data_IF_780977803604
#
_entry.id   IF_780977803604
#
_cell.length_a   1.000
_cell.length_b   1.000
_cell.length_c   1.000
_cell.angle_alpha   90.00
_cell.angle_beta   90.00
_cell.angle_gamma   90.00
#
_symmetry.space_group_name_H-M   'P 1'
#
loop_
_entity.id
_entity.type
_entity.pdbx_description
1 polymer ?
#
# COMPACT_ATOMS: atom_id res chain seq x y z
N UNK A 1 59.68 -10.58 1.84
CA UNK A 1 59.15 -10.61 0.69
C UNK A 1 58.29 -11.63 0.43
N UNK A 2 56.72 -11.15 0.95
CA UNK A 2 55.87 -11.64 0.11
C UNK A 2 55.31 -11.60 -1.09
N UNK A 3 54.57 -13.06 -1.98
CA UNK A 3 54.52 -13.05 -3.19
C UNK A 3 52.93 -12.46 -3.04
N UNK A 4 53.30 -11.77 -4.64
CA UNK A 4 52.05 -11.01 -5.55
C UNK A 4 51.47 -12.15 -5.56
N UNK A 5 50.06 -12.34 -5.24
CA UNK A 5 49.59 -13.67 -6.11
C UNK A 5 48.43 -12.32 -7.19
N UNK A 6 49.19 -12.58 -8.51
CA UNK A 6 48.44 -11.51 -9.61
C UNK A 6 46.64 -12.59 -9.27
N UNK A 7 46.04 -11.71 -9.47
CA UNK A 7 44.50 -11.74 -9.17
C UNK A 7 44.08 -11.30 -11.45
N UNK A 8 43.59 -12.39 -11.52
CA UNK A 8 43.63 -11.77 -13.13
C UNK A 8 42.64 -11.12 -13.83
N UNK A 9 43.40 -10.04 -14.75
CA UNK A 9 42.79 -8.79 -15.21
C UNK A 9 41.20 -9.11 -15.52
N UNK A 10 41.27 -10.60 -16.03
CA UNK A 10 39.30 -10.43 -16.49
C UNK A 10 38.45 -10.80 -15.60
N UNK A 11 38.63 -11.25 -14.11
CA UNK A 11 38.30 -10.79 -12.93
C UNK A 11 37.63 -9.40 -12.74
N UNK A 12 38.14 -8.44 -13.03
CA UNK A 12 38.63 -7.14 -12.80
C UNK A 12 37.17 -6.31 -13.52
N UNK A 13 37.42 -6.88 -14.68
CA UNK A 13 36.70 -6.61 -15.69
C UNK A 13 35.41 -6.83 -16.04
N UNK A 14 34.80 -8.97 -15.23
CA UNK A 14 33.72 -8.94 -14.99
C UNK A 14 32.91 -7.92 -13.60
N UNK A 15 33.42 -7.63 -12.76
CA UNK A 15 33.58 -7.28 -11.96
C UNK A 15 32.71 -5.83 -12.30
N UNK A 16 33.55 -5.18 -12.76
CA UNK A 16 32.53 -3.83 -13.65
C UNK A 16 31.83 -3.56 -14.48
N UNK A 17 31.89 -4.63 -15.08
CA UNK A 17 30.68 -5.30 -16.46
C UNK A 17 29.14 -5.50 -15.30
N UNK A 18 29.43 -6.43 -14.59
CA UNK A 18 28.77 -6.58 -13.25
C UNK A 18 27.92 -5.47 -12.37
N UNK A 19 28.79 -4.46 -11.89
CA UNK A 19 28.69 -3.44 -11.55
C UNK A 19 27.61 -2.34 -12.05
N UNK A 20 28.38 -2.13 -13.40
CA UNK A 20 27.51 -1.23 -14.42
C UNK A 20 26.27 -1.75 -14.72
N UNK A 21 25.85 -3.13 -15.01
CA UNK A 21 24.73 -3.60 -15.04
C UNK A 21 23.85 -3.24 -14.18
N UNK A 22 24.18 -3.62 -12.82
CA UNK A 22 23.51 -3.39 -11.88
C UNK A 22 23.03 -1.24 -11.29
N UNK A 23 23.68 -0.59 -12.28
CA UNK A 23 23.36 0.51 -12.03
C UNK A 23 22.61 1.01 -12.76
N UNK A 24 23.18 0.45 -14.30
CA UNK A 24 21.72 0.45 -15.04
C UNK A 24 19.92 -0.83 -15.19
N UNK A 25 20.63 -1.46 -14.35
CA UNK A 25 19.51 -2.05 -13.40
C UNK A 25 18.26 -1.24 -12.77
N UNK A 26 19.19 -0.26 -11.37
CA UNK A 26 18.88 0.63 -11.12
C UNK A 26 18.00 1.86 -11.59
N UNK A 27 18.70 2.39 -12.41
CA UNK A 27 18.47 3.54 -13.01
C UNK A 27 17.31 3.47 -14.07
N UNK A 28 16.91 2.07 -14.65
CA UNK A 28 16.20 2.11 -15.37
C UNK A 28 14.86 1.20 -14.55
N UNK A 29 14.34 1.17 -13.24
CA UNK A 29 13.59 0.38 -11.99
C UNK A 29 13.91 -1.10 -12.68
N UNK A 30 14.50 -1.51 -13.48
CA UNK A 30 14.60 -2.87 -13.49
C UNK A 30 15.25 -3.97 -12.49
N UNK A 31 15.18 -3.50 -11.36
CA UNK A 31 15.65 -3.96 -10.03
C UNK A 31 14.58 -4.95 -9.22
N UNK A 32 14.71 -5.87 -8.62
CA UNK A 32 13.22 -6.76 -8.40
C UNK A 32 12.43 -5.77 -7.55
N UNK A 33 11.17 -6.50 -8.33
CA UNK A 33 10.06 -5.94 -7.81
C UNK A 33 9.97 -5.81 -6.62
N UNK A 34 9.66 -4.71 -5.74
CA UNK A 34 9.88 -4.93 -3.97
C UNK A 34 8.80 -6.09 -3.70
N UNK A 35 9.87 -7.15 -3.02
CA UNK A 35 8.83 -8.29 -2.66
C UNK A 35 8.23 -7.93 -1.56
N UNK A 36 6.89 -7.63 -1.89
CA UNK A 36 5.62 -7.01 -1.14
C UNK A 36 5.83 -7.65 0.11
N UNK A 37 6.57 -7.34 1.10
CA UNK A 37 6.32 -7.77 2.62
C UNK A 37 4.92 -7.77 2.72
N UNK A 38 4.44 -8.82 3.32
CA UNK A 38 3.04 -8.82 4.00
C UNK A 38 3.83 -8.07 4.94
N UNK A 39 3.65 -6.66 5.50
CA UNK A 39 4.61 -6.05 6.63
C UNK A 39 3.67 -6.58 7.88
N UNK A 40 4.29 -7.23 8.61
CA UNK A 40 3.81 -8.00 9.89
C UNK A 40 3.11 -6.42 10.23
N UNK A 41 1.48 -6.97 10.38
CA UNK A 41 0.81 -6.01 11.32
C UNK A 41 1.36 -5.17 12.00
N UNK A 42 2.04 -5.79 12.88
CA UNK A 42 3.45 -5.25 14.15
C UNK A 42 4.27 -4.38 13.15
N UNK A 43 4.83 -4.35 12.16
CA UNK A 43 5.72 -3.35 11.28
C UNK A 43 5.08 -2.19 11.25
N UNK A 44 3.90 -2.38 10.23
CA UNK A 44 2.56 -1.56 10.08
C UNK A 44 2.09 -0.43 11.14
N UNK A 45 1.81 -0.96 12.13
CA UNK A 45 1.11 -0.52 13.46
C UNK A 45 2.52 0.26 13.89
N UNK A 46 4.14 0.44 13.95
CA UNK A 46 5.09 0.60 14.65
C UNK A 46 5.28 1.79 13.19
N UNK A 47 5.30 1.48 12.32
CA UNK A 47 5.36 2.49 11.32
C UNK A 47 4.17 3.93 11.05
N UNK A 48 3.25 3.59 11.85
CA UNK A 48 1.91 4.43 11.97
C UNK A 48 1.89 5.13 13.10
N UNK A 49 2.88 4.64 14.00
CA UNK A 49 3.29 4.91 14.96
C UNK A 49 4.10 6.63 14.81
N UNK A 50 5.15 5.78 14.16
CA UNK A 50 6.27 7.25 14.00
C UNK A 50 5.72 7.56 12.87
N UNK A 51 4.88 7.85 12.26
CA UNK A 51 4.99 8.66 10.95
C UNK A 51 3.84 9.50 11.58
N UNK A 52 2.41 9.10 12.24
CA UNK A 52 1.60 10.14 12.83
C UNK A 52 2.64 10.98 13.61
N UNK A 53 3.65 10.43 14.70
CA UNK A 53 4.29 11.35 15.27
C UNK A 53 4.95 12.48 14.89
N UNK A 54 5.84 12.30 13.56
CA UNK A 54 6.05 13.22 12.73
C UNK A 54 5.39 14.27 12.00
N UNK A 55 4.34 13.90 11.14
CA UNK A 55 3.06 14.57 10.74
C UNK A 55 2.55 15.67 12.12
N UNK A 56 2.22 15.01 13.51
CA UNK A 56 2.09 16.24 14.68
C UNK A 56 3.13 16.81 14.86
N UNK A 57 4.50 16.67 14.64
CA UNK A 57 5.39 17.78 14.88
C UNK A 57 5.50 18.89 13.56
N UNK A 58 5.17 18.34 12.24
CA UNK A 58 5.14 19.16 11.17
C UNK A 58 4.27 20.46 11.36
N UNK A 59 2.47 19.98 12.06
CA UNK A 59 1.77 20.35 12.60
C UNK A 59 2.34 21.28 13.69
N UNK A 60 2.79 20.85 14.57
CA UNK A 60 3.59 21.69 15.63
C UNK A 60 4.42 22.81 15.31
N UNK A 61 5.55 22.59 14.83
CA UNK A 61 6.38 23.43 13.54
C UNK A 61 5.51 24.75 12.52
N UNK A 62 4.18 24.23 12.40
CA UNK A 62 3.59 25.26 11.55
C UNK A 62 3.83 25.20 10.17
N UNK A 63 4.33 23.86 9.99
CA UNK A 63 5.00 23.50 8.00
C UNK A 63 3.62 22.81 7.61
N UNK A 64 2.30 22.76 8.12
CA UNK A 64 1.31 22.05 7.50
C UNK A 64 -0.05 22.64 7.73
N UNK A 65 -1.47 22.70 6.68
CA UNK A 65 -2.39 22.79 8.33
C UNK A 65 -3.06 21.91 8.98
N UNK A 66 -4.25 22.03 9.59
CA UNK A 66 -4.54 21.12 10.08
C UNK A 66 -5.38 20.03 9.31
N UNK A 67 -5.95 20.68 7.83
CA UNK A 67 -6.57 20.16 6.66
C UNK A 67 -5.43 18.57 6.11
N UNK A 68 -4.07 19.64 5.82
CA UNK A 68 -3.12 18.62 5.55
C UNK A 68 -2.87 17.36 6.75
N UNK A 69 -2.99 17.97 7.86
CA UNK A 69 -2.48 16.69 9.10
C UNK A 69 -3.91 15.86 8.49
N UNK A 70 -5.00 16.10 8.66
CA UNK A 70 -6.18 15.05 8.57
C UNK A 70 -5.77 14.05 6.79
N UNK A 71 -5.41 14.44 5.88
CA UNK A 71 -4.95 13.60 5.16
C UNK A 71 -3.87 12.77 5.24
N UNK A 72 -2.94 13.06 5.78
CA UNK A 72 -1.23 12.83 6.19
C UNK A 72 -1.56 11.82 7.48
N UNK A 73 -2.47 11.96 8.14
CA UNK A 73 -2.61 10.62 9.24
C UNK A 73 -2.98 9.32 8.78
N UNK A 74 -2.20 8.30 9.70
CA UNK A 74 -3.00 6.89 9.50
C UNK A 74 -3.66 6.51 10.43
N UNK A 75 -5.04 6.10 10.02
CA UNK A 75 -5.99 6.07 11.38
C UNK A 75 -5.31 4.85 11.88
N UNK A 76 -5.97 4.69 13.67
CA UNK A 76 -5.28 3.00 13.92
C UNK A 76 -5.99 1.88 13.36
N UNK A 77 -5.84 0.77 13.49
CA UNK A 77 -6.39 -0.33 13.27
C UNK A 77 -7.66 -0.85 14.15
N UNK A 78 -9.00 0.11 13.60
CA UNK A 78 -10.26 -0.17 14.26
C UNK A 78 -11.10 -1.17 13.44
N UNK A 79 -12.42 -1.36 14.13
CA UNK A 79 -13.20 -1.48 13.28
C UNK A 79 -13.68 -3.47 12.26
N UNK A 80 -12.30 -3.98 12.80
CA UNK A 80 -11.57 -5.38 11.98
C UNK A 80 -11.37 -5.13 10.66
N UNK A 81 -10.85 -3.88 10.53
CA UNK A 81 -10.41 -4.02 8.60
C UNK A 81 -8.85 -4.78 9.04
N UNK A 82 -9.21 -5.18 7.91
CA UNK A 82 -7.99 -6.70 7.27
C UNK A 82 -6.64 -6.16 6.74
N UNK A 83 -7.04 -4.50 6.31
CA UNK A 83 -6.04 -3.91 5.62
C UNK A 83 -4.87 -2.86 6.59
N UNK A 84 -3.82 -2.12 6.25
CA UNK A 84 -3.77 -1.53 6.53
C UNK A 84 -4.17 -0.03 5.80
N UNK A 85 -4.40 0.85 6.86
CA UNK A 85 -5.29 1.99 6.33
C UNK A 85 -3.84 3.04 6.20
N UNK A 86 -4.05 3.46 4.86
CA UNK A 86 -2.68 4.47 4.18
C UNK A 86 -3.63 5.71 4.67
N UNK A 87 -2.98 6.22 4.38
CA UNK A 87 -3.14 8.00 4.68
C UNK A 87 -4.53 8.49 3.00
N UNK A 88 -5.23 9.48 3.42
CA UNK A 88 -6.19 9.88 2.29
C UNK A 88 -5.02 10.60 1.03
N UNK A 89 -3.71 11.50 1.38
CA UNK A 89 -3.27 11.61 0.37
C UNK A 89 -2.65 10.91 -0.81
N UNK A 90 -2.12 9.82 -0.12
CA UNK A 90 -1.44 8.54 -1.14
C UNK A 90 -2.98 8.19 -2.47
N UNK A 91 -4.25 8.44 -2.06
CA UNK A 91 -5.42 8.01 -3.04
C UNK A 91 -5.63 8.98 -4.13
N UNK A 92 -5.09 10.25 -3.56
CA UNK A 92 -5.52 11.22 -4.79
C UNK A 92 -5.33 10.79 -5.93
N UNK A 93 -4.00 10.56 -6.82
CA UNK A 93 -3.52 10.18 -7.80
C UNK A 93 -4.85 8.78 -8.36
N UNK A 94 -4.65 7.88 -7.23
CA UNK A 94 -5.51 6.73 -7.33
C UNK A 94 -7.01 6.93 -7.39
N UNK A 95 -8.12 7.83 -7.23
CA UNK A 95 -9.46 8.20 -7.80
C UNK A 95 -9.37 8.67 -9.33
N UNK A 96 -8.61 9.73 -9.24
CA UNK A 96 -8.44 9.78 -10.74
C UNK A 96 -8.38 8.90 -11.49
N UNK A 97 -7.61 7.94 -11.22
CA UNK A 97 -7.03 6.72 -12.52
C UNK A 97 -8.83 5.65 -12.02
N UNK A 98 -9.23 5.41 -10.90
CA UNK A 98 -10.35 4.82 -10.61
C UNK A 98 -11.15 5.29 -11.50
N UNK A 99 -11.60 6.68 -11.93
CA UNK A 99 -12.46 7.56 -12.00
C UNK A 99 -12.79 7.06 -13.99
N UNK A 100 -11.07 7.06 -14.40
CA UNK A 100 -11.09 6.99 -15.49
C UNK A 100 -11.45 5.88 -16.29
N UNK A 101 -11.03 4.90 -15.31
CA UNK A 101 -11.28 3.88 -15.21
C UNK A 101 -13.04 3.11 -15.18
N UNK A 102 -13.62 3.56 -14.24
CA UNK A 102 -14.89 3.17 -14.12
C UNK A 102 -15.70 3.33 -15.43
N UNK A 103 -15.23 4.76 -16.10
CA UNK A 103 -16.05 5.00 -17.61
C UNK A 103 -16.05 4.12 -18.21
N UNK A 104 -14.68 3.25 -18.49
CA UNK A 104 -14.48 2.14 -19.34
C UNK A 104 -14.38 0.96 -19.32
N UNK A 105 -14.81 0.79 -18.22
CA UNK A 105 -15.00 -0.74 -17.53
C UNK A 105 -16.26 -1.35 -17.18
N UNK A 106 -17.23 -0.06 -17.22
CA UNK A 106 -18.44 -0.80 -16.95
C UNK A 106 -18.75 -2.09 -17.41
N UNK A 107 -18.51 -3.07 -18.72
CA UNK A 107 -18.89 -4.24 -19.42
C UNK A 107 -18.02 -5.48 -18.98
N UNK A 108 -16.89 -4.92 -18.03
CA UNK A 108 -15.52 -5.74 -17.99
C UNK A 108 -15.61 -6.75 -17.01
N UNK A 109 -15.58 -8.34 -16.82
CA UNK A 109 -15.25 -9.02 -15.64
C UNK A 109 -15.04 -8.76 -14.49
N UNK A 110 -15.61 -8.93 -13.35
CA UNK A 110 -15.10 -8.45 -12.42
C UNK A 110 -13.46 -8.69 -11.84
N UNK A 111 -13.34 -10.14 -12.13
CA UNK A 111 -12.11 -10.73 -11.77
C UNK A 111 -10.83 -10.05 -12.65
N UNK A 112 -11.35 -9.14 -14.03
CA UNK A 112 -10.17 -8.69 -14.54
C UNK A 112 -9.56 -7.14 -14.13
N UNK A 113 -10.95 -6.36 -13.38
CA UNK A 113 -11.42 -5.37 -12.81
C UNK A 113 -10.43 -5.44 -11.34
N UNK A 114 -10.34 -6.51 -10.27
CA UNK A 114 -9.87 -6.88 -9.60
C UNK A 114 -8.20 -7.20 -9.73
N UNK A 115 -7.62 -7.40 -10.82
CA UNK A 115 -6.39 -7.39 -10.98
C UNK A 115 -5.81 -6.13 -11.42
N UNK A 116 -6.26 -5.47 -11.87
CA UNK A 116 -6.37 -3.78 -11.90
C UNK A 116 -6.28 -2.90 -11.14
N UNK A 117 -7.15 -3.30 -10.02
CA UNK A 117 -7.52 -2.63 -8.82
C UNK A 117 -6.17 -3.22 -7.67
N UNK A 118 -5.77 -3.75 -7.47
CA UNK A 118 -5.04 -5.07 -7.15
C UNK A 118 -2.99 -4.28 -7.72
N UNK A 119 -2.79 -3.56 -9.23
CA UNK A 119 -1.58 -3.13 -9.20
C UNK A 119 -1.20 -2.33 -8.13
N UNK A 120 -2.14 -1.75 -7.60
CA UNK A 120 -1.85 -0.72 -6.53
C UNK A 120 -2.08 -0.73 -4.87
N UNK A 121 -1.03 -1.06 -4.51
CA UNK A 121 -1.60 -1.09 -3.10
C UNK A 121 -2.32 -0.65 -2.47
N UNK A 122 -1.76 0.91 -2.32
CA UNK A 122 -3.24 1.68 -1.87
C UNK A 122 -4.55 1.71 -2.38
N UNK A 123 -4.36 1.79 -3.84
CA UNK A 123 -6.09 1.32 -4.48
C UNK A 123 -6.64 0.14 -3.80
N UNK A 124 -5.95 -0.97 -3.50
CA UNK A 124 -6.20 -2.41 -3.06
C UNK A 124 -7.04 -2.19 -1.65
N UNK A 125 -5.91 -1.32 -1.15
CA UNK A 125 -5.83 -1.43 0.46
C UNK A 125 -7.28 -0.79 0.96
N UNK A 126 -7.38 0.57 -0.10
CA UNK A 126 -8.35 1.53 0.24
C UNK A 126 -9.92 1.08 -0.35
N UNK A 127 -9.55 -0.20 -1.36
CA UNK A 127 -11.22 -0.83 -1.78
C UNK A 127 -11.79 -1.85 -0.24
N UNK A 128 -10.28 -2.43 -0.23
CA UNK A 128 -11.06 -3.74 0.98
C UNK A 128 -11.18 -2.82 2.47
N UNK A 129 -10.27 -1.20 3.11
CA UNK A 129 -11.40 -0.82 4.28
C UNK A 129 -12.43 -0.49 3.76
N UNK A 130 -12.65 0.22 2.48
CA UNK A 130 -14.04 1.07 2.11
C UNK A 130 -14.90 -0.66 2.39
N UNK A 131 -14.81 -1.50 1.61
CA UNK A 131 -16.18 -2.76 2.21
C UNK A 131 -15.48 -2.85 4.07
N UNK A 132 -14.65 -3.25 4.23
CA UNK A 132 -14.87 -3.62 5.84
C UNK A 132 -15.60 -2.43 6.93
N UNK A 133 -15.41 -1.52 6.48
CA UNK A 133 -15.68 -0.35 7.18
C UNK A 133 -17.45 -0.14 7.00
N UNK A 134 -17.63 -0.28 5.83
CA UNK A 134 -19.06 -0.08 5.23
C UNK A 134 -19.84 -1.37 6.12
N UNK A 135 -19.11 -2.78 5.78
CA UNK A 135 -19.90 -3.85 6.46
C UNK A 135 -19.65 -3.55 8.40
N UNK A 136 -18.42 -3.28 8.21
CA UNK A 136 -19.05 -3.13 10.27
C UNK A 136 -20.04 -1.87 10.33
N UNK A 137 -19.81 -1.02 9.80
CA UNK A 137 -21.19 -0.04 9.84
C UNK A 137 -22.43 -0.76 9.48
N UNK A 138 -22.46 -1.48 8.58
CA UNK A 138 -23.97 -2.33 8.43
C UNK A 138 -24.12 -3.21 10.01
N UNK A 139 -23.26 -3.71 10.00
CA UNK A 139 -23.71 -4.63 11.22
C UNK A 139 -24.30 -3.93 12.53
N UNK A 140 -23.58 -2.69 12.56
CA UNK A 140 -24.14 -1.49 13.96
C UNK A 140 -25.39 -1.12 13.73
N UNK A 141 -25.90 -0.75 12.77
CA UNK A 141 -27.06 -0.41 12.02
C UNK A 141 -27.75 -1.31 12.46
N UNK A 142 -28.25 -2.43 11.54
CA UNK A 142 -29.07 -3.49 11.39
C UNK A 142 -29.40 -4.45 12.32
N UNK A 143 -30.35 -4.16 12.78
CA UNK A 143 -31.14 -4.80 14.15
C UNK A 143 -30.76 -6.59 14.50
N UNK A 144 -30.31 -6.49 15.51
CA UNK A 144 -29.20 -7.78 15.65
C UNK A 144 -30.55 -8.73 15.59
N UNK A 145 -30.16 -10.19 15.09
CA UNK A 145 -31.13 -11.09 14.49
C UNK A 145 -32.24 -11.21 13.46
N UNK A 146 -32.45 -10.25 13.11
CA UNK A 146 -32.70 -10.54 11.24
C UNK A 146 -32.34 -11.04 10.38
N UNK A 147 -32.56 -11.37 9.11
CA UNK A 147 -32.40 -11.89 8.14
C UNK A 147 -31.24 -10.95 7.52
N UNK A 148 -31.36 -9.88 7.37
CA UNK A 148 -30.40 -8.88 6.89
C UNK A 148 -28.98 -8.68 7.73
N UNK A 149 -29.40 -8.87 9.07
CA UNK A 149 -27.70 -9.08 9.64
C UNK A 149 -27.00 -10.38 9.62
N UNK A 150 -28.37 -11.52 9.74
CA UNK A 150 -27.50 -13.08 9.12
C UNK A 150 -26.80 -12.88 7.83
N UNK A 151 -27.01 -12.12 6.93
CA UNK A 151 -26.90 -11.79 5.21
C UNK A 151 -25.57 -11.21 5.26
N UNK A 152 -25.81 -9.83 6.21
CA UNK A 152 -24.45 -9.04 6.03
C UNK A 152 -23.05 -9.74 6.90
N UNK A 153 -23.36 -10.66 8.40
CA UNK A 153 -22.67 -11.49 8.97
C UNK A 153 -22.02 -12.73 8.02
N UNK A 154 -22.55 -13.39 7.10
CA UNK A 154 -22.47 -14.14 5.92
C UNK A 154 -21.59 -13.42 5.00
N UNK A 155 -21.81 -12.45 4.68
CA UNK A 155 -20.86 -11.82 3.37
C UNK A 155 -19.38 -11.63 3.66
N UNK A 156 -19.03 -12.68 3.66
CA UNK A 156 -17.46 -12.82 3.67
C UNK A 156 -16.65 -12.59 2.01
N UNK A 157 -16.11 -11.59 2.42
CA UNK A 157 -15.12 -10.84 1.22
C UNK A 157 -14.10 -11.69 0.63
N UNK A 158 -14.90 -12.62 -0.11
CA UNK A 158 -13.60 -13.48 -0.93
C UNK A 158 -12.33 -12.67 -1.72
#
# INVERSE_FOLDING_TARGET
MPEEQSLSPELTMVKKLRDAMHRLKLRYGLGQAYKKTESSQIEATRFALIWNEIMTTFREEDLISDRELELLELPPNCWHIRVIRWPCFLLANELLLALSQAKELAEEPDQLLWLRICKSEYRRCAVIEAYDSIRYLLLVVVKFGTEENSIIANCSGR
#
